data_IF_893852974079
#
_entry.id   IF_893852974079
#
_cell.length_a   1.000
_cell.length_b   1.000
_cell.length_c   1.000
_cell.angle_alpha   90.00
_cell.angle_beta   90.00
_cell.angle_gamma   90.00
#
_symmetry.space_group_name_H-M   'P 1'
#
loop_
_entity.id
_entity.type
_entity.pdbx_description
1 polymer ?
#
# COMPACT_ATOMS: atom_id res chain seq x y z
N UNK A 1 1.86 12.17 20.61
CA UNK A 1 1.81 12.05 19.36
C UNK A 1 3.27 11.20 18.94
N UNK A 2 2.98 10.20 18.98
CA UNK A 2 4.21 8.83 18.53
C UNK A 2 5.05 9.34 17.53
N UNK A 3 5.99 9.43 17.08
CA UNK A 3 7.14 9.78 15.98
C UNK A 3 7.24 11.72 15.94
N UNK A 4 6.17 12.29 15.80
CA UNK A 4 6.60 13.49 16.18
C UNK A 4 7.01 14.23 17.23
N UNK A 5 6.94 14.02 18.43
CA UNK A 5 7.53 13.48 19.72
C UNK A 5 8.54 13.07 20.08
N UNK A 6 8.90 12.18 19.05
CA UNK A 6 10.22 10.77 19.53
C UNK A 6 9.08 9.25 19.55
N UNK A 7 9.68 8.37 19.87
CA UNK A 7 9.82 6.63 19.81
C UNK A 7 9.49 6.12 21.47
N UNK A 8 9.78 7.00 22.63
CA UNK A 8 10.49 6.49 23.80
C UNK A 8 8.74 5.27 24.16
N UNK A 9 7.44 5.66 23.83
CA UNK A 9 6.20 4.70 23.88
C UNK A 9 6.86 3.24 23.54
N UNK A 10 7.26 3.43 22.20
CA UNK A 10 7.38 2.33 21.54
C UNK A 10 8.90 1.66 21.96
N UNK A 11 9.46 1.93 22.25
CA UNK A 11 11.13 1.55 22.68
C UNK A 11 10.74 1.05 24.25
N UNK A 12 9.91 1.67 25.08
CA UNK A 12 9.45 0.92 26.19
C UNK A 12 8.16 -0.22 26.24
N UNK A 13 7.53 -0.31 25.19
CA UNK A 13 6.84 -1.71 24.78
C UNK A 13 7.41 -2.57 24.86
N UNK A 14 8.29 -2.46 23.99
CA UNK A 14 9.38 -3.63 23.17
C UNK A 14 10.60 -3.90 24.15
N UNK A 15 11.03 -2.99 24.93
CA UNK A 15 12.36 -3.24 26.43
C UNK A 15 10.78 -4.45 27.02
N UNK A 16 9.63 -3.41 27.42
CA UNK A 16 9.24 -4.20 28.92
C UNK A 16 8.93 -6.03 28.25
N UNK A 17 8.32 -5.80 26.35
CA UNK A 17 8.30 -7.30 26.37
C UNK A 17 9.50 -8.38 26.05
N UNK A 18 10.27 -8.00 26.00
CA UNK A 18 11.88 -8.23 25.92
C UNK A 18 12.33 -8.84 26.94
N UNK A 19 12.34 -8.45 28.29
CA UNK A 19 12.01 -8.26 29.58
C UNK A 19 11.53 -9.56 30.17
N UNK A 20 9.97 -9.56 30.10
CA UNK A 20 8.99 -10.69 30.11
C UNK A 20 9.30 -12.12 29.48
N UNK A 21 10.44 -11.82 28.21
CA UNK A 21 11.11 -13.14 27.34
C UNK A 21 9.33 -13.48 26.42
N UNK A 22 9.05 -12.37 25.82
CA UNK A 22 7.85 -12.08 25.03
C UNK A 22 7.77 -11.46 23.92
N UNK A 23 7.44 -12.26 22.59
CA UNK A 23 7.69 -11.78 21.22
C UNK A 23 6.72 -10.27 21.36
N UNK A 24 6.55 -9.62 20.70
CA UNK A 24 6.07 -8.32 19.96
C UNK A 24 5.90 -8.26 18.97
N UNK A 25 4.37 -7.65 18.64
CA UNK A 25 3.94 -6.72 17.69
C UNK A 25 4.01 -4.94 17.75
N UNK A 26 4.47 -4.71 16.88
CA UNK A 26 4.12 -3.23 17.05
C UNK A 26 4.00 -2.70 15.79
N UNK A 27 2.36 -2.31 15.76
CA UNK A 27 1.99 -1.46 14.82
C UNK A 27 2.24 0.19 14.63
N UNK A 28 3.26 0.61 13.98
CA UNK A 28 3.95 1.56 14.06
C UNK A 28 3.35 2.43 12.79
N UNK A 29 2.13 3.27 13.39
CA UNK A 29 1.44 3.95 11.78
C UNK A 29 0.90 5.52 12.38
N UNK A 30 1.93 6.22 12.73
CA UNK A 30 2.75 7.83 12.67
C UNK A 30 1.18 8.29 11.90
N UNK A 31 0.77 9.74 12.17
CA UNK A 31 -0.13 10.36 11.29
C UNK A 31 0.55 11.06 10.30
N UNK A 32 1.89 10.68 9.75
CA UNK A 32 3.43 11.58 8.99
C UNK A 32 3.09 10.80 7.42
N UNK A 33 2.91 11.07 6.19
CA UNK A 33 2.72 12.73 6.08
C UNK A 33 1.44 13.22 6.11
N UNK A 34 0.66 12.82 6.59
CA UNK A 34 -0.87 13.26 6.31
C UNK A 34 -0.89 14.50 6.62
N UNK A 35 -1.88 15.39 6.33
CA UNK A 35 -2.28 16.69 6.50
C UNK A 35 -1.97 17.11 8.14
N UNK A 36 -1.95 18.12 9.09
CA UNK A 36 -1.33 19.29 8.21
C UNK A 36 -0.03 19.25 7.81
N UNK A 37 0.45 19.37 6.76
CA UNK A 37 2.40 19.45 6.40
C UNK A 37 3.01 20.63 7.35
N UNK A 38 3.51 20.21 8.63
CA UNK A 38 3.75 21.17 9.09
C UNK A 38 4.76 20.77 9.96
N UNK A 39 6.40 20.22 9.21
CA UNK A 39 7.52 20.05 9.33
C UNK A 39 8.36 20.76 10.58
N UNK A 40 9.20 20.04 11.12
CA UNK A 40 10.52 21.24 11.47
C UNK A 40 11.02 22.43 10.25
N UNK A 41 11.45 23.38 11.18
CA UNK A 41 11.94 24.64 9.93
C UNK A 41 12.95 23.78 9.19
N UNK A 42 13.88 23.20 9.90
CA UNK A 42 15.09 22.65 9.63
C UNK A 42 14.91 21.59 8.58
N UNK A 43 13.76 20.58 8.22
CA UNK A 43 13.21 19.85 6.93
C UNK A 43 13.26 21.12 5.93
N UNK A 44 11.81 21.57 6.52
CA UNK A 44 11.33 22.30 5.38
C UNK A 44 12.44 23.03 4.49
N UNK A 45 13.63 23.72 5.21
CA UNK A 45 14.59 24.30 4.80
C UNK A 45 15.69 23.65 3.47
N UNK A 46 15.33 22.60 3.84
CA UNK A 46 16.08 21.53 2.42
C UNK A 46 15.19 21.02 1.19
N UNK A 47 14.11 21.76 1.28
CA UNK A 47 13.32 21.40 0.10
C UNK A 47 12.94 23.04 -0.40
N UNK A 48 12.65 23.73 0.00
CA UNK A 48 12.18 25.10 -0.16
C UNK A 48 12.70 25.51 -1.72
N UNK A 49 14.27 25.24 -2.30
CA UNK A 49 14.38 25.26 -3.28
C UNK A 49 14.65 24.13 -4.31
N UNK A 50 14.00 23.32 -4.15
CA UNK A 50 14.31 21.33 -4.62
C UNK A 50 12.85 21.57 -5.54
N UNK A 51 11.78 22.45 -5.27
CA UNK A 51 10.69 21.74 -5.59
C UNK A 51 9.76 22.93 -6.16
N UNK A 52 8.70 22.53 -6.90
CA UNK A 52 7.95 23.88 -7.48
C UNK A 52 7.10 24.69 -6.77
N UNK A 53 6.86 24.10 -5.48
CA UNK A 53 5.91 25.20 -4.45
C UNK A 53 6.74 24.84 -3.08
N UNK A 54 6.69 26.15 -2.09
CA UNK A 54 6.40 25.93 -1.00
C UNK A 54 5.63 24.68 -0.09
N UNK A 55 4.13 24.21 -0.73
CA UNK A 55 3.45 23.00 -0.49
C UNK A 55 4.05 21.64 -0.71
N UNK A 56 5.13 21.53 -1.59
CA UNK A 56 5.27 20.08 -2.02
C UNK A 56 6.75 20.28 -1.05
N UNK A 57 7.66 21.64 -1.00
CA UNK A 57 8.27 21.08 0.14
C UNK A 57 7.77 20.63 1.46
N UNK A 58 6.78 21.12 1.81
CA UNK A 58 6.26 20.59 3.28
C UNK A 58 6.09 19.12 3.05
N UNK A 59 5.50 18.46 2.48
CA UNK A 59 5.19 17.22 2.17
C UNK A 59 6.38 16.69 2.23
N UNK A 60 7.13 16.77 1.21
CA UNK A 60 8.63 15.54 1.07
C UNK A 60 9.07 16.44 1.99
N UNK A 61 9.38 17.64 3.25
CA UNK A 61 9.67 17.41 4.35
C UNK A 61 9.07 16.35 5.54
N UNK A 62 7.89 16.24 5.51
CA UNK A 62 7.62 15.44 5.97
C UNK A 62 7.40 14.01 5.99
N UNK A 63 8.17 13.39 4.74
CA UNK A 63 8.45 11.85 4.66
C UNK A 63 9.60 12.22 4.61
N UNK A 64 10.77 12.82 4.85
CA UNK A 64 11.78 13.04 5.60
C UNK A 64 11.56 12.46 7.00
N UNK A 65 10.90 13.45 7.51
CA UNK A 65 10.51 13.52 8.92
C UNK A 65 10.34 11.94 9.59
N UNK A 66 9.15 11.33 8.52
CA UNK A 66 8.84 9.94 8.65
C UNK A 66 9.97 8.92 8.38
N UNK A 67 10.86 9.17 7.52
CA UNK A 67 11.92 7.99 7.38
C UNK A 67 12.83 8.17 8.59
N UNK A 68 13.04 9.59 9.33
CA UNK A 68 14.08 9.65 10.25
C UNK A 68 13.51 8.49 11.52
N UNK A 69 12.55 8.62 11.67
CA UNK A 69 11.47 8.06 12.79
C UNK A 69 11.72 6.69 12.13
N UNK A 70 11.49 5.95 11.24
CA UNK A 70 11.98 4.77 10.91
C UNK A 70 13.52 4.23 11.24
N UNK A 71 14.30 5.03 10.71
CA UNK A 71 15.55 4.61 11.11
C UNK A 71 15.63 4.54 12.67
N UNK A 72 15.25 6.05 13.58
CA UNK A 72 15.39 5.83 14.88
C UNK A 72 14.74 4.13 15.50
N UNK A 73 13.67 3.96 14.96
CA UNK A 73 13.18 2.22 15.49
C UNK A 73 14.10 1.33 14.76
N UNK A 74 14.87 1.63 13.75
CA UNK A 74 15.55 0.81 13.30
C UNK A 74 17.15 0.26 13.97
N UNK A 75 17.72 1.67 14.09
CA UNK A 75 18.79 1.47 15.29
C UNK A 75 18.39 0.94 16.56
N UNK A 76 17.15 1.11 16.94
CA UNK A 76 16.94 0.80 18.07
C UNK A 76 16.62 -0.63 18.13
N UNK A 77 16.27 -1.31 17.37
CA UNK A 77 16.28 -3.10 17.43
C UNK A 77 17.88 -3.47 17.23
N UNK A 78 18.91 -2.79 16.43
CA UNK A 78 20.27 -2.54 16.00
C UNK A 78 21.00 -2.30 17.56
N UNK A 79 21.01 -1.66 18.20
CA UNK A 79 21.19 -1.44 19.53
C UNK A 79 20.77 -2.65 20.68
N UNK A 80 20.00 -2.45 20.37
CA UNK A 80 18.70 -3.48 21.70
C UNK A 80 19.21 -5.12 21.37
N UNK A 81 20.19 -5.53 19.95
CA UNK A 81 20.30 -6.90 19.72
C UNK A 81 18.97 -7.99 19.35
N UNK A 82 17.81 -6.90 18.80
CA UNK A 82 16.55 -7.46 18.41
C UNK A 82 16.77 -7.80 16.87
N UNK A 83 17.30 -6.98 16.29
CA UNK A 83 17.23 -6.90 14.80
C UNK A 83 16.88 -8.30 13.56
N UNK A 84 18.20 -9.31 14.31
CA UNK A 84 18.34 -10.68 13.57
C UNK A 84 16.92 -11.84 14.21
N UNK A 85 16.02 -11.51 14.84
CA UNK A 85 14.74 -11.37 15.56
C UNK A 85 13.41 -10.85 14.96
N UNK A 86 13.45 -9.85 14.53
CA UNK A 86 12.62 -9.25 13.91
C UNK A 86 11.86 -8.73 12.30
N UNK A 87 11.18 -9.33 12.14
CA UNK A 87 10.51 -8.98 10.96
C UNK A 87 10.28 -7.67 10.99
N UNK A 88 10.79 -7.02 10.27
CA UNK A 88 10.10 -5.33 9.50
C UNK A 88 9.40 -5.21 8.41
N UNK A 89 8.19 -4.74 8.48
CA UNK A 89 7.26 -4.41 7.27
C UNK A 89 7.11 -2.72 6.95
N UNK A 90 7.56 -2.52 6.13
CA UNK A 90 6.93 -1.11 5.63
C UNK A 90 6.18 -1.19 4.59
N UNK A 91 4.93 -0.68 4.60
CA UNK A 91 3.93 -0.64 3.74
C UNK A 91 3.41 0.86 3.93
N UNK A 92 2.39 1.58 2.92
CA UNK A 92 1.61 2.69 2.40
C UNK A 92 0.93 1.89 2.51
N UNK A 93 -0.27 2.79 3.31
CA UNK A 93 -2.06 2.74 3.14
C UNK A 93 -2.78 2.56 1.94
N UNK A 94 -2.46 3.95 0.89
CA UNK A 94 -2.42 4.35 -0.11
C UNK A 94 -1.84 5.30 -1.53
N UNK A 95 -2.25 5.33 -2.42
CA UNK A 95 -2.08 6.42 -3.01
C UNK A 95 -1.14 7.79 -2.48
N UNK A 96 -0.16 8.42 -2.94
CA UNK A 96 0.55 9.65 -2.03
C UNK A 96 1.11 11.14 -3.18
N UNK A 97 0.53 10.81 -4.03
CA UNK A 97 0.61 11.88 -5.42
C UNK A 97 -0.14 13.28 -5.27
N UNK A 98 0.55 13.90 -4.94
CA UNK A 98 -0.01 15.39 -4.27
C UNK A 98 0.04 16.27 -5.35
N UNK A 99 -0.89 17.28 -5.64
CA UNK A 99 -1.09 18.30 -6.38
C UNK A 99 0.17 19.51 -5.79
N UNK A 100 0.34 20.09 -6.82
CA UNK A 100 1.77 21.44 -6.03
C UNK A 100 1.27 22.32 -5.53
N UNK A 101 0.26 22.79 -5.94
CA UNK A 101 -0.26 24.38 -4.95
C UNK A 101 -1.40 24.05 -4.20
N UNK A 102 -1.87 22.81 -3.63
CA UNK A 102 -3.03 22.93 -3.30
C UNK A 102 -2.99 21.37 -2.44
N UNK A 103 -3.68 21.17 -0.90
CA UNK A 103 -3.47 20.52 0.06
C UNK A 103 -4.11 19.13 -0.90
N UNK A 104 -4.89 18.92 -1.95
CA UNK A 104 -5.18 17.68 -2.63
C UNK A 104 -4.65 17.15 -2.92
N UNK A 105 -5.05 15.66 -3.35
CA UNK A 105 -4.38 15.12 -3.97
C UNK A 105 -4.69 15.37 -5.29
N UNK A 106 -3.22 14.52 -6.09
CA UNK A 106 -3.46 14.59 -7.91
C UNK A 106 -4.57 13.48 -8.54
N UNK A 107 -4.84 13.99 -9.88
CA UNK A 107 -6.05 13.00 -10.10
C UNK A 107 -5.67 11.84 -9.98
N UNK A 108 -6.15 10.70 -9.94
CA UNK A 108 -5.37 9.33 -10.14
C UNK A 108 -4.43 8.99 -8.91
N UNK A 109 -4.59 9.41 -7.78
CA UNK A 109 -4.02 8.89 -6.78
C UNK A 109 -4.65 8.54 -5.50
N UNK A 110 -4.91 9.33 -4.51
CA UNK A 110 -5.69 8.97 -3.23
C UNK A 110 -7.29 8.84 -3.43
N UNK A 111 -7.85 7.57 -3.24
CA UNK A 111 -9.38 7.12 -2.93
C UNK A 111 -9.47 7.47 -5.00
N UNK A 112 -8.72 6.96 -5.94
CA UNK A 112 -8.69 6.08 -7.42
C UNK A 112 -8.27 4.83 -7.03
N UNK A 113 -8.79 3.74 -8.41
CA UNK A 113 -8.43 3.13 -8.86
C UNK A 113 -7.01 2.60 -9.26
N UNK A 114 -6.50 3.63 -9.91
CA UNK A 114 -5.08 3.70 -10.90
C UNK A 114 -4.04 3.75 -9.94
N UNK A 115 -2.82 2.89 -11.00
CA UNK A 115 -1.07 3.02 -9.91
C UNK A 115 -1.35 3.91 -9.12
N UNK A 116 -1.45 5.23 -9.81
CA UNK A 116 -0.96 6.98 -8.21
C UNK A 116 -1.79 6.07 -7.23
N UNK A 117 -2.71 5.47 -7.54
CA UNK A 117 -3.63 5.19 -5.94
C UNK A 117 -3.86 4.29 -5.47
N UNK A 118 -3.02 3.16 -5.95
CA UNK A 118 -3.16 1.49 -5.58
C UNK A 118 -1.53 1.21 -5.44
N UNK A 119 -0.86 1.48 -6.01
CA UNK A 119 0.68 1.29 -6.20
C UNK A 119 1.57 1.65 -5.23
N UNK A 120 1.57 0.98 -3.72
CA UNK A 120 2.30 1.62 -2.36
C UNK A 120 3.30 0.56 -2.46
N UNK A 121 4.50 1.08 -1.92
CA UNK A 121 5.62 0.05 -1.56
C UNK A 121 5.34 -0.86 -0.86
N UNK A 122 5.98 -2.17 -0.91
CA UNK A 122 5.59 -3.22 0.75
C UNK A 122 7.33 -3.63 0.34
N UNK A 123 8.01 -3.32 1.78
CA UNK A 123 9.00 -4.13 1.66
C UNK A 123 9.04 -4.82 3.15
N UNK A 124 9.95 -5.91 2.84
CA UNK A 124 10.34 -6.75 4.26
C UNK A 124 11.68 -6.95 4.21
N UNK A 125 12.21 -6.74 5.88
CA UNK A 125 13.63 -7.05 6.23
C UNK A 125 13.50 -7.69 7.48
N UNK A 126 14.12 -9.08 7.39
CA UNK A 126 14.70 -9.99 8.46
C UNK A 126 16.27 -10.60 8.36
N UNK A 127 16.62 -9.85 9.00
CA UNK A 127 18.31 -10.14 8.49
C UNK A 127 19.01 -11.71 8.59
N UNK A 128 19.36 -12.37 8.02
CA UNK A 128 19.47 -13.76 7.97
C UNK A 128 18.56 -14.41 7.18
N UNK A 129 17.30 -14.13 7.30
CA UNK A 129 16.33 -15.20 6.62
C UNK A 129 16.02 -14.96 5.48
N UNK A 130 16.02 -13.42 5.28
CA UNK A 130 15.43 -12.54 3.72
C UNK A 130 16.78 -11.81 3.01
N UNK A 131 17.19 -12.67 1.94
CA UNK A 131 17.80 -12.18 1.07
C UNK A 131 17.57 -11.10 0.17
N UNK A 132 18.37 -10.11 0.05
CA UNK A 132 17.86 -8.71 -1.40
C UNK A 132 17.10 -9.13 -2.02
N UNK A 133 16.08 -8.56 -2.58
CA UNK A 133 15.80 -8.76 -3.76
C UNK A 133 14.51 -7.83 -4.10
N UNK A 134 14.32 -8.00 -5.12
CA UNK A 134 13.13 -6.97 -5.89
C UNK A 134 12.53 -7.62 -6.90
N UNK A 135 11.99 -8.81 -6.15
CA UNK A 135 10.58 -9.54 -7.31
C UNK A 135 9.95 -8.70 -8.15
N UNK A 136 9.93 -9.16 -9.75
CA UNK A 136 8.51 -8.22 -10.04
C UNK A 136 6.92 -8.64 -10.09
N UNK A 137 7.19 -9.54 -9.83
CA UNK A 137 5.75 -9.97 -9.18
C UNK A 137 5.04 -9.16 -8.59
N UNK A 138 3.59 -8.76 -8.79
CA UNK A 138 2.54 -8.33 -7.87
C UNK A 138 2.21 -9.00 -6.99
N UNK A 139 2.25 -7.48 -5.67
CA UNK A 139 1.86 -7.67 -4.66
C UNK A 139 0.65 -7.28 -3.68
N UNK A 140 0.45 -7.79 -2.63
CA UNK A 140 -0.61 -6.75 -2.05
C UNK A 140 -0.40 -7.07 -0.53
N UNK A 141 -1.46 -6.08 0.21
CA UNK A 141 -1.29 -5.87 1.60
C UNK A 141 -2.27 -6.95 2.18
N UNK A 142 -2.77 -7.60 1.68
CA UNK A 142 -3.35 -9.02 2.35
C UNK A 142 -2.48 -10.00 2.24
N UNK A 143 -1.76 -9.76 1.43
CA UNK A 143 -0.56 -11.22 2.06
C UNK A 143 0.63 -10.77 2.94
N UNK A 144 0.36 -9.61 3.44
CA UNK A 144 1.06 -9.61 4.91
C UNK A 144 0.76 -10.35 5.56
N UNK A 145 -0.36 -10.74 6.01
CA UNK A 145 -1.04 -11.92 7.03
C UNK A 145 -0.94 -13.13 7.05
N UNK A 146 -1.16 -13.87 5.97
CA UNK A 146 -0.39 -15.41 5.82
C UNK A 146 0.97 -15.33 6.33
N UNK A 147 2.09 -14.37 5.35
CA UNK A 147 3.36 -14.19 6.24
C UNK A 147 3.72 -13.87 7.06
N UNK A 148 3.09 -13.11 8.24
CA UNK A 148 3.62 -12.69 9.14
C UNK A 148 2.85 -14.34 9.88
N UNK A 149 1.92 -14.17 10.11
CA UNK A 149 1.25 -15.65 10.57
C UNK A 149 2.51 -16.49 10.99
N UNK A 150 2.78 -17.07 9.32
CA UNK A 150 3.44 -18.02 9.43
C UNK A 150 5.31 -17.59 9.90
N UNK A 151 5.12 -16.66 9.98
CA UNK A 151 6.79 -16.41 10.44
C UNK A 151 6.55 -16.19 11.83
N UNK A 152 5.38 -16.13 12.31
CA UNK A 152 5.52 -16.61 14.08
C UNK A 152 5.36 -18.01 14.02
N UNK A 153 4.90 -18.71 13.33
CA UNK A 153 5.01 -20.29 13.28
C UNK A 153 3.22 -20.18 13.64
N UNK A 154 2.00 -19.61 13.73
CA UNK A 154 0.82 -19.34 13.90
C UNK A 154 0.10 -19.78 12.69
N UNK A 155 -0.89 -20.92 12.68
CA UNK A 155 -1.74 -21.51 11.69
C UNK A 155 -2.28 -20.03 11.09
N UNK A 156 -2.17 -19.73 9.35
CA UNK A 156 -3.01 -18.97 8.78
C UNK A 156 -4.58 -19.72 8.77
N UNK A 157 -5.22 -18.71 9.13
CA UNK A 157 -7.09 -19.18 9.09
C UNK A 157 -7.23 -19.57 7.60
N UNK A 158 -8.69 -20.66 7.66
CA UNK A 158 -9.50 -20.56 6.69
C UNK A 158 -9.78 -19.65 5.94
N UNK A 159 -10.34 -19.27 4.56
CA UNK A 159 -10.44 -17.80 4.04
C UNK A 159 -9.63 -17.25 3.51
N UNK A 160 -8.17 -16.96 4.36
CA UNK A 160 -7.27 -16.13 4.16
C UNK A 160 -6.73 -16.34 2.52
N UNK A 161 -7.08 -15.08 1.36
CA UNK A 161 -6.84 -15.24 0.36
C UNK A 161 -5.34 -14.35 0.01
N UNK A 162 -4.75 -14.08 0.95
CA UNK A 162 -3.01 -13.58 0.40
C UNK A 162 -2.35 -14.75 0.33
N UNK A 163 -1.03 -14.59 -0.47
CA UNK A 163 0.13 -15.49 -0.33
C UNK A 163 0.93 -15.18 0.64
N UNK A 164 1.66 -16.28 1.02
CA UNK A 164 3.36 -15.93 1.72
C UNK A 164 4.28 -15.30 1.11
N UNK A 165 4.68 -14.10 1.27
CA UNK A 165 5.28 -13.47 0.73
C UNK A 165 7.30 -13.79 0.43
N UNK A 166 7.40 -14.56 1.52
CA UNK A 166 8.57 -15.65 1.91
C UNK A 166 8.70 -16.90 0.41
N UNK A 167 7.56 -16.55 0.05
CA UNK A 167 7.03 -18.17 -1.24
C UNK A 167 7.15 -17.36 -2.39
N UNK A 168 8.25 -17.43 -2.60
CA UNK A 168 8.87 -16.66 -4.21
C UNK A 168 8.06 -17.42 -5.00
N UNK A 169 8.31 -18.83 -4.88
CA UNK A 169 7.43 -19.64 -6.12
C UNK A 169 6.33 -19.36 -6.10
N UNK A 170 5.43 -19.52 -5.21
CA UNK A 170 3.54 -18.82 -4.88
C UNK A 170 3.66 -17.60 -6.01
N UNK A 171 4.62 -16.47 -5.35
CA UNK A 171 4.31 -15.34 -6.04
C UNK A 171 4.44 -15.23 -7.54
N UNK A 172 5.96 -16.07 -8.18
CA UNK A 172 5.82 -15.87 -9.36
C UNK A 172 4.90 -17.26 -10.28
N UNK A 173 4.31 -17.56 -9.69
CA UNK A 173 2.92 -18.17 -10.40
C UNK A 173 1.41 -17.36 -10.27
N UNK A 174 1.62 -16.18 -9.24
CA UNK A 174 0.48 -15.71 -9.19
C UNK A 174 0.02 -14.97 -10.86
N UNK A 175 -1.36 -15.37 -11.49
CA UNK A 175 -1.82 -15.13 -12.48
C UNK A 175 -1.98 -13.08 -11.98
N UNK A 176 -3.10 -13.37 -10.98
CA UNK A 176 -3.72 -11.93 -10.90
C UNK A 176 -4.21 -11.51 -9.58
N UNK A 177 -4.53 -10.34 -9.75
CA UNK A 177 -4.59 -9.24 -8.01
C UNK A 177 -6.10 -8.87 -8.65
N UNK A 178 -6.93 -8.65 -7.90
CA UNK A 178 -8.05 -8.45 -7.99
C UNK A 178 -7.91 -7.29 -6.68
N UNK A 179 -9.20 -5.94 -6.60
CA UNK A 179 -9.59 -5.27 -5.68
C UNK A 179 -10.34 -4.77 -5.99
N UNK A 180 -11.36 -3.73 -5.02
CA UNK A 180 -12.49 -2.49 -5.15
C UNK A 180 -12.11 -1.58 -4.58
N UNK A 181 -12.84 -0.73 -4.96
CA UNK A 181 -12.31 0.63 -4.74
C UNK A 181 -13.87 0.97 -4.29
N UNK A 182 -14.41 1.78 -2.77
CA UNK A 182 -15.35 1.65 -2.22
C UNK A 182 -15.55 3.88 -2.15
N UNK A 183 -16.62 4.34 -2.16
CA UNK A 183 -17.13 5.06 -0.89
C UNK A 183 -16.59 5.31 -0.21
N UNK A 184 -16.05 6.44 0.27
CA UNK A 184 -15.39 6.83 1.87
C UNK A 184 -16.17 6.42 2.89
N UNK A 185 -17.40 6.40 2.79
CA UNK A 185 -18.08 6.21 3.54
C UNK A 185 -19.21 5.30 3.29
N UNK A 186 -19.07 4.26 4.05
CA UNK A 186 -19.98 2.84 3.70
C UNK A 186 -21.62 2.88 3.67
N UNK A 187 -22.07 3.12 2.85
CA UNK A 187 -24.34 3.28 2.60
C UNK A 187 -24.68 2.22 3.19
N UNK A 188 -24.10 1.10 2.84
CA UNK A 188 -25.24 0.09 3.58
C UNK A 188 -24.09 -1.19 4.43
N UNK A 189 -24.16 -1.50 5.47
CA UNK A 189 -23.25 -2.22 6.24
C UNK A 189 -23.53 -4.03 5.52
N UNK A 190 -24.48 -4.10 5.64
CA UNK A 190 -25.59 -5.38 4.65
C UNK A 190 -25.29 -5.68 3.55
N UNK A 191 -24.94 -4.30 2.66
CA UNK A 191 -24.72 -4.73 1.29
C UNK A 191 -23.75 -4.22 0.89
N UNK A 192 -22.52 -4.05 0.77
CA UNK A 192 -21.46 -3.68 0.64
C UNK A 192 -20.90 -3.42 -0.65
N UNK A 193 -21.73 -3.78 -1.80
CA UNK A 193 -21.89 -3.15 -3.43
C UNK A 193 -22.55 -1.95 -3.01
N UNK A 194 -23.10 -1.77 -2.43
CA UNK A 194 -24.11 0.07 -2.51
C UNK A 194 -23.31 0.83 -2.76
N UNK A 195 -21.85 0.83 -1.86
CA UNK A 195 -21.09 1.93 -1.90
C UNK A 195 -19.46 1.69 -2.92
N UNK A 196 -19.73 0.53 -3.81
CA UNK A 196 -18.77 0.16 -4.84
C UNK A 196 -18.70 1.28 -6.22
N UNK A 197 -17.68 1.78 -6.09
CA UNK A 197 -17.44 3.13 -7.12
C UNK A 197 -16.37 1.86 -8.59
N UNK A 198 -15.36 1.07 -7.95
CA UNK A 198 -15.00 0.35 -8.89
C UNK A 198 -14.10 -0.82 -8.35
N UNK A 199 -14.17 -2.12 -9.57
CA UNK A 199 -13.35 -3.17 -9.60
C UNK A 199 -12.37 -2.92 -10.10
N UNK A 200 -11.18 -3.77 -10.33
CA UNK A 200 -9.99 -3.56 -11.18
C UNK A 200 -9.32 -4.99 -10.41
N UNK A 201 -8.42 -5.18 -12.01
CA UNK A 201 -8.12 -6.83 -12.16
C UNK A 201 -6.52 -6.18 -12.64
N UNK A 202 -5.09 -6.51 -11.62
CA UNK A 202 -3.81 -6.41 -12.44
C UNK A 202 -3.99 -8.44 -12.78
N UNK A 203 -3.00 -8.51 -14.38
CA UNK A 203 -3.47 -9.47 -14.97
C UNK A 203 -1.46 -9.04 -15.70
N UNK A 204 -0.67 -9.65 -15.22
CA UNK A 204 0.68 -9.55 -15.77
C UNK A 204 0.93 -8.40 -15.58
N UNK A 205 1.06 -7.80 -16.87
CA UNK A 205 1.11 -6.11 -16.81
C UNK A 205 -0.16 -5.32 -17.52
N UNK A 206 -1.19 -6.29 -17.65
CA UNK A 206 -2.11 -5.92 -18.16
C UNK A 206 -3.55 -5.35 -16.83
N UNK A 207 -4.30 -4.05 -16.83
CA UNK A 207 -4.87 -3.56 -15.52
C UNK A 207 -6.56 -3.27 -16.51
N UNK A 208 -7.28 -3.93 -15.82
CA UNK A 208 -8.43 -3.69 -15.94
C UNK A 208 -9.10 -3.04 -14.75
N UNK A 209 -10.13 -1.90 -15.23
CA UNK A 209 -10.65 -1.07 -13.87
C UNK A 209 -12.28 -1.14 -14.72
N UNK A 210 -13.24 -1.62 -13.91
CA UNK A 210 -14.36 -1.89 -14.30
C UNK A 210 -15.44 -1.15 -13.09
N UNK A 211 -15.76 0.46 -13.35
CA UNK A 211 -16.93 1.01 -12.81
C UNK A 211 -18.03 0.57 -12.32
N UNK A 212 -18.73 0.90 -11.32
CA UNK A 212 -19.95 0.37 -10.46
C UNK A 212 -20.71 1.04 -11.45
N UNK A 213 -22.12 0.17 -11.88
CA UNK A 213 -23.57 0.76 -12.86
C UNK A 213 -23.51 2.17 -12.25
N UNK A 214 -23.04 2.59 -10.50
CA UNK A 214 -23.92 3.77 -9.98
C UNK A 214 -22.94 4.89 -10.54
N UNK A 215 -21.63 4.73 -11.40
CA UNK A 215 -21.31 5.70 -11.89
C UNK A 215 -21.79 6.23 -13.21
N UNK A 216 -22.52 7.16 -13.34
CA UNK A 216 -23.35 7.52 -14.67
C UNK A 216 -22.46 7.66 -15.96
N UNK A 217 -21.11 7.79 -15.82
CA UNK A 217 -20.20 8.31 -16.94
C UNK A 217 -19.03 7.29 -16.87
N UNK A 218 -19.54 5.92 -15.82
CA UNK A 218 -18.32 5.00 -15.82
C UNK A 218 -18.39 4.09 -17.21
N UNK A 219 -17.40 4.53 -17.80
CA UNK A 219 -16.68 3.05 -18.70
C UNK A 219 -15.51 2.12 -18.25
N UNK A 220 -15.70 1.04 -19.14
CA UNK A 220 -14.39 0.01 -18.48
C UNK A 220 -13.09 0.63 -19.22
N UNK A 221 -11.92 0.02 -17.80
CA UNK A 221 -10.84 1.05 -18.69
C UNK A 221 -9.80 -0.16 -18.82
N UNK A 222 -8.96 -0.06 -20.01
CA UNK A 222 -8.01 -1.37 -19.77
C UNK A 222 -6.52 -0.75 -20.23
N UNK A 223 -5.95 -1.31 -19.58
CA UNK A 223 -4.24 -0.40 -19.85
C UNK A 223 -3.08 -1.67 -19.97
N UNK A 224 -2.17 -1.68 -21.07
CA UNK A 224 -0.86 -2.04 -20.53
C UNK A 224 0.65 -1.43 -19.93
N UNK A 225 0.67 -1.74 -18.60
CA UNK A 225 1.45 -1.05 -17.58
C UNK A 225 2.90 -1.03 -17.99
N UNK A 226 3.07 -2.00 -18.91
CA UNK A 226 4.43 -2.19 -19.46
C UNK A 226 4.76 -1.01 -20.67
N UNK A 227 4.20 -0.56 -21.07
CA UNK A 227 4.20 1.11 -22.23
C UNK A 227 3.34 2.14 -21.92
N UNK A 228 2.50 2.00 -20.92
CA UNK A 228 1.67 3.28 -20.26
C UNK A 228 1.59 3.32 -18.76
N UNK A 229 2.47 2.97 -17.56
CA UNK A 229 2.88 3.37 -16.22
C UNK A 229 1.69 4.04 -15.79
N UNK A 230 0.84 5.43 -16.07
CA UNK A 230 0.37 6.35 -16.06
C UNK A 230 -1.05 6.10 -16.45
N UNK A 231 -1.51 4.87 -16.93
CA UNK A 231 -2.69 4.63 -17.38
C UNK A 231 -3.46 5.66 -18.56
N UNK A 232 -2.67 6.51 -19.37
CA UNK A 232 -3.22 7.51 -20.15
C UNK A 232 -4.12 7.15 -21.45
N UNK A 233 -3.46 5.88 -21.81
CA UNK A 233 -4.23 5.48 -23.13
C UNK A 233 -5.16 4.35 -22.84
N UNK A 234 -6.63 4.43 -22.25
CA UNK A 234 -7.62 3.43 -22.46
C UNK A 234 -7.42 2.59 -24.02
N UNK A 235 -7.33 1.26 -23.39
CA UNK A 235 -7.05 0.62 -24.64
C UNK A 235 -8.45 -0.37 -24.66
N UNK A 236 -9.59 -0.64 -24.36
CA UNK A 236 -11.11 -1.01 -23.80
C UNK A 236 -11.37 -1.30 -25.48
N UNK A 237 -11.52 -0.40 -26.03
CA UNK A 237 -12.29 -0.43 -27.68
C UNK A 237 -11.09 -1.18 -28.45
N UNK A 238 -9.54 -0.89 -28.45
CA UNK A 238 -9.26 -1.57 -29.04
C UNK A 238 -8.60 -2.90 -28.95
N UNK A 239 -8.90 -3.95 -27.96
CA UNK A 239 -8.70 -4.93 -26.93
C UNK A 239 -9.83 -5.22 -26.78
N UNK A 240 -10.96 -5.50 -27.51
CA UNK A 240 -12.37 -6.30 -26.86
C UNK A 240 -12.03 -7.37 -26.35
N UNK A 241 -11.32 -8.35 -26.91
CA UNK A 241 -11.61 -9.95 -26.81
C UNK A 241 -10.80 -9.93 -25.15
N UNK A 242 -9.49 -8.66 -24.92
CA UNK A 242 -8.69 -8.88 -23.57
C UNK A 242 -10.04 -8.45 -22.37
N UNK A 243 -10.58 -7.34 -23.24
CA UNK A 243 -11.07 -6.44 -21.87
C UNK A 243 -12.33 -7.54 -21.78
N UNK A 244 -13.06 -8.50 -22.60
CA UNK A 244 -14.14 -9.62 -22.37
C UNK A 244 -13.39 -10.98 -21.10
N UNK A 245 -12.29 -10.62 -21.23
CA UNK A 245 -11.37 -11.96 -20.72
C UNK A 245 -11.05 -11.57 -19.31
N UNK A 246 -10.56 -10.46 -18.87
CA UNK A 246 -10.05 -9.87 -18.08
C UNK A 246 -11.37 -9.00 -17.01
N UNK A 247 -12.64 -8.80 -17.80
CA UNK A 247 -13.78 -8.85 -17.43
C UNK A 247 -14.77 -10.12 -16.46
N UNK A 248 -14.23 -11.17 -17.34
CA UNK A 248 -14.54 -12.33 -16.96
C UNK A 248 -14.53 -12.97 -15.47
N UNK A 249 -12.91 -12.53 -15.46
CA UNK A 249 -12.22 -12.90 -14.41
C UNK A 249 -12.59 -11.89 -13.16
N UNK A 250 -12.59 -11.00 -13.41
CA UNK A 250 -13.58 -9.84 -12.43
C UNK A 250 -14.90 -10.07 -11.59
N UNK A 251 -15.62 -10.41 -12.42
CA UNK A 251 -16.83 -11.03 -11.85
C UNK A 251 -16.84 -12.78 -11.89
N UNK A 252 -15.84 -13.25 -11.68
CA UNK A 252 -15.29 -14.75 -10.97
C UNK A 252 -14.99 -14.84 -9.73
N UNK A 253 -14.42 -13.53 -9.57
CA UNK A 253 -13.50 -13.17 -8.38
C UNK A 253 -14.32 -12.66 -7.18
N UNK A 254 -15.87 -11.37 -7.89
CA UNK A 254 -16.66 -11.03 -7.31
C UNK A 254 -17.66 -10.45 -8.24
N UNK A 255 -18.87 -11.16 -8.07
CA UNK A 255 -20.00 -11.03 -9.06
C UNK A 255 -21.19 -9.87 -8.15
N UNK A 256 -21.04 -8.27 -8.74
CA UNK A 256 -21.67 -7.65 -8.33
C UNK A 256 -23.15 -7.08 -9.00
N UNK A 257 -23.12 -7.93 -10.20
CA UNK A 257 -24.62 -7.73 -11.26
C UNK A 257 -25.81 -8.16 -9.81
N UNK A 258 -26.33 -7.14 -10.30
CA UNK A 258 -28.16 -7.04 -9.34
C UNK A 258 -28.25 -8.76 -9.57
#
# INVERSE_FOLDING_TARGET
>A
NIGRKGLEPVFDFIRRATADSTPFLVWYAPMMPHLPHDPPAELLAKYLDRVPSPHMARYLAMVEWFDRTCGELLDFLDREKLADNTVVVYLCDNGWIQQPDTPEFAPRSKQSPYEGGLRTPIMLRWPGKIAPSMPAAPVSSIDLMPTLLKACGVPVPEGCSGLDLLDLAALSARQSLFGACFDHDMMDLSEPASSLKWRWCRAGDWKLILPSPRLPDGRPELYDLSQDSGELKNLAEDQPSRLADLTSRVNAWWDVRP
#
